data_IF_324115699235
#
_entry.id   IF_324115699235
#
_cell.length_a   1.000
_cell.length_b   1.000
_cell.length_c   1.000
_cell.angle_alpha   90.00
_cell.angle_beta   90.00
_cell.angle_gamma   90.00
#
_symmetry.space_group_name_H-M   'P 1'
#
loop_
_entity.id
_entity.type
_entity.pdbx_description
1 polymer ?
#
# COMPACT_ATOMS: atom_id res chain seq x y z
N UNK A 1 20.20 -14.64 22.89
CA UNK A 1 19.91 -15.96 22.05
C UNK A 1 19.55 -17.20 23.27
N UNK A 2 19.72 -17.10 24.79
CA UNK A 2 19.67 -17.95 25.39
C UNK A 2 18.35 -18.12 26.20
N UNK A 3 17.71 -16.79 26.47
CA UNK A 3 16.43 -16.89 27.25
C UNK A 3 15.31 -17.46 26.58
N UNK A 4 15.25 -16.70 25.40
CA UNK A 4 14.20 -17.25 24.37
C UNK A 4 14.37 -18.57 23.59
N UNK A 5 15.33 -19.06 24.05
CA UNK A 5 15.28 -20.90 23.67
C UNK A 5 15.06 -21.29 24.64
N UNK A 6 14.94 -20.97 25.91
CA UNK A 6 14.58 -21.74 27.22
C UNK A 6 13.19 -21.80 27.47
N UNK A 7 12.30 -19.97 27.51
CA UNK A 7 11.15 -20.02 27.25
C UNK A 7 10.50 -20.93 26.13
N UNK A 8 10.97 -21.32 25.23
CA UNK A 8 10.63 -21.89 24.00
C UNK A 8 10.31 -23.40 24.40
N UNK A 9 11.45 -23.77 25.24
CA UNK A 9 11.21 -25.28 25.63
C UNK A 9 10.50 -25.59 26.78
N UNK A 10 9.86 -24.71 27.19
CA UNK A 10 8.58 -25.18 28.34
C UNK A 10 7.33 -24.83 27.93
N UNK A 11 6.76 -24.13 26.62
CA UNK A 11 5.67 -24.33 25.64
C UNK A 11 5.32 -25.51 25.61
N UNK A 12 4.51 -25.62 26.42
CA UNK A 12 3.20 -27.00 26.23
C UNK A 12 2.80 -26.99 24.43
N UNK A 13 2.86 -25.64 23.72
CA UNK A 13 1.80 -25.82 22.77
C UNK A 13 2.41 -25.41 21.79
N UNK A 14 4.16 -25.46 21.64
CA UNK A 14 4.87 -25.27 20.63
C UNK A 14 4.71 -26.20 19.30
N UNK A 15 3.98 -27.30 19.34
CA UNK A 15 3.49 -28.28 18.16
C UNK A 15 2.47 -27.10 17.37
N UNK A 16 1.94 -26.65 17.93
CA UNK A 16 1.34 -25.70 16.76
C UNK A 16 1.85 -24.58 15.73
N UNK A 17 3.15 -24.57 16.18
CA UNK A 17 3.85 -23.99 15.42
C UNK A 17 3.77 -25.02 13.92
N UNK A 18 3.23 -25.70 13.73
CA UNK A 18 3.11 -26.71 12.16
C UNK A 18 1.76 -26.63 11.98
N UNK A 19 1.63 -25.46 11.46
CA UNK A 19 -0.09 -25.10 11.25
C UNK A 19 -0.53 -26.22 10.28
N UNK A 20 0.59 -26.66 9.49
CA UNK A 20 -0.34 -27.88 8.21
C UNK A 20 -0.52 -28.99 9.06
N UNK A 21 0.07 -29.45 10.21
CA UNK A 21 0.10 -30.63 10.94
C UNK A 21 -1.15 -31.04 11.18
N UNK A 22 -1.59 -32.95 10.71
CA UNK A 22 -2.87 -33.09 11.07
C UNK A 22 -3.58 -32.80 12.70
N UNK A 23 -2.55 -32.71 13.91
CA UNK A 23 -2.49 -32.72 14.66
C UNK A 23 -2.92 -31.18 15.49
N UNK A 24 -2.47 -29.99 14.53
CA UNK A 24 -2.99 -28.77 15.23
C UNK A 24 -3.88 -28.66 14.39
N UNK A 25 -4.12 -28.90 13.13
CA UNK A 25 -5.38 -28.72 12.50
C UNK A 25 -7.11 -29.42 12.84
N UNK A 26 -6.47 -30.36 13.50
CA UNK A 26 -7.99 -30.92 14.48
C UNK A 26 -7.63 -30.37 15.82
N UNK A 27 -6.62 -29.74 16.63
CA UNK A 27 -7.17 -29.18 17.76
C UNK A 27 -7.76 -27.81 17.34
N UNK A 28 -7.38 -26.89 16.47
CA UNK A 28 -8.01 -25.63 16.08
C UNK A 28 -8.97 -25.93 15.85
N UNK A 29 -10.04 -26.78 14.85
CA UNK A 29 -11.20 -27.63 14.76
C UNK A 29 -11.92 -27.69 15.87
N UNK A 30 -11.45 -28.48 16.86
CA UNK A 30 -11.93 -28.60 17.88
C UNK A 30 -12.18 -27.25 18.90
N UNK A 31 -11.46 -26.51 18.68
CA UNK A 31 -11.53 -25.35 19.48
C UNK A 31 -12.63 -24.07 18.78
N UNK A 32 -12.48 -24.09 17.59
CA UNK A 32 -13.43 -23.84 16.62
C UNK A 32 -15.06 -23.21 17.25
N UNK A 33 -15.27 -25.40 16.93
CA UNK A 33 -16.60 -26.13 17.39
C UNK A 33 -16.76 -25.48 18.62
N UNK A 34 -15.83 -25.60 19.94
CA UNK A 34 -16.68 -25.75 21.32
C UNK A 34 -16.83 -23.46 21.25
N UNK A 35 -15.90 -22.52 20.53
CA UNK A 35 -16.53 -21.42 20.36
C UNK A 35 -17.83 -21.03 19.70
N UNK A 36 -17.79 -21.47 18.92
CA UNK A 36 -18.60 -21.45 17.39
C UNK A 36 -20.62 -22.00 18.63
N UNK A 37 -20.09 -23.36 19.03
CA UNK A 37 -21.25 -23.34 20.07
C UNK A 37 -21.51 -22.18 21.20
N UNK A 38 -20.42 -22.25 21.68
CA UNK A 38 -20.69 -21.06 22.47
C UNK A 38 -21.40 -19.44 22.48
N UNK A 39 -20.93 -19.17 21.04
CA UNK A 39 -21.33 -18.03 20.25
C UNK A 39 -22.79 -18.24 20.26
N UNK A 40 -23.02 -19.02 19.31
CA UNK A 40 -24.51 -19.15 18.47
C UNK A 40 -25.99 -19.49 19.49
N UNK A 41 -25.07 -19.90 21.23
CA UNK A 41 -26.23 -19.78 21.80
C UNK A 41 -26.81 -18.98 22.43
N UNK A 42 -26.23 -17.32 22.12
CA UNK A 42 -26.23 -16.29 23.08
C UNK A 42 -27.28 -15.42 22.15
N UNK A 43 -28.57 -14.95 22.54
CA UNK A 43 -29.54 -14.52 22.27
C UNK A 43 -29.35 -13.31 21.01
N UNK A 44 -29.61 -13.36 19.98
CA UNK A 44 -29.38 -12.42 19.01
C UNK A 44 -28.17 -12.32 18.29
N UNK A 45 -27.41 -13.89 18.42
CA UNK A 45 -26.43 -14.02 17.30
C UNK A 45 -26.91 -14.36 16.06
N UNK A 46 -27.72 -14.71 15.84
CA UNK A 46 -28.14 -15.21 14.10
C UNK A 46 -28.61 -13.78 13.54
N UNK A 47 -29.61 -12.99 14.64
CA UNK A 47 -29.88 -12.04 13.99
C UNK A 47 -29.27 -10.65 13.47
N UNK A 48 -27.67 -10.99 14.36
CA UNK A 48 -27.04 -9.96 14.10
C UNK A 48 -26.05 -10.44 13.40
N UNK A 49 -25.49 -11.44 12.93
CA UNK A 49 -24.70 -12.31 11.98
C UNK A 49 -25.58 -11.80 10.83
N UNK A 50 -26.76 -12.13 10.44
CA UNK A 50 -27.63 -11.74 8.86
C UNK A 50 -27.83 -10.47 9.05
N UNK A 51 -27.59 -9.12 10.14
CA UNK A 51 -27.70 -8.17 9.64
C UNK A 51 -26.23 -7.55 9.28
N UNK A 52 -25.08 -8.15 9.55
CA UNK A 52 -23.74 -7.94 8.99
C UNK A 52 -23.72 -8.40 7.98
N UNK A 53 -24.02 -9.71 7.48
CA UNK A 53 -24.08 -9.98 6.24
C UNK A 53 -24.32 -9.00 5.34
N UNK A 54 -25.75 -8.90 5.40
CA UNK A 54 -26.60 -8.30 4.49
C UNK A 54 -26.30 -6.62 4.28
N UNK A 55 -25.64 -5.88 5.03
CA UNK A 55 -24.61 -4.88 5.32
C UNK A 55 -23.29 -5.08 4.14
N UNK A 56 -22.92 -6.15 4.50
CA UNK A 56 -21.78 -6.45 3.55
C UNK A 56 -21.70 -7.17 2.19
N UNK A 57 -23.35 -7.59 2.35
CA UNK A 57 -24.05 -8.07 0.67
C UNK A 57 -24.41 -6.56 -0.06
N UNK A 58 -24.67 -5.57 0.33
CA UNK A 58 -24.84 -4.52 -0.19
C UNK A 58 -24.60 -4.05 -0.82
N UNK A 59 -25.04 -3.47 -2.29
CA UNK A 59 -24.57 -2.68 -3.70
C UNK A 59 -24.58 -1.06 -3.01
N UNK A 60 -24.97 -0.98 -1.76
CA UNK A 60 -25.70 0.78 -2.03
C UNK A 60 -24.12 1.27 -1.18
N UNK A 61 -23.29 1.17 -1.66
CA UNK A 61 -21.99 1.75 -1.53
C UNK A 61 -21.30 2.08 -2.53
N UNK A 62 -20.30 3.77 -2.39
CA UNK A 62 -19.76 4.46 -3.17
C UNK A 62 -18.53 3.69 -3.16
N UNK A 63 -18.06 3.24 -4.98
CA UNK A 63 -16.84 2.44 -4.83
C UNK A 63 -15.59 3.30 -5.15
N UNK A 64 -15.05 2.70 -4.11
CA UNK A 64 -13.84 3.25 -4.02
C UNK A 64 -12.94 3.14 -5.16
N UNK A 65 -12.03 3.96 -5.80
CA UNK A 65 -11.71 3.88 -6.91
C UNK A 65 -9.94 4.96 -6.82
N UNK A 66 -9.23 4.00 -7.86
CA UNK A 66 -7.84 4.03 -8.20
C UNK A 66 -7.96 4.42 -9.54
N UNK A 67 -6.84 5.51 -10.27
CA UNK A 67 -7.41 6.05 -11.35
C UNK A 67 -5.84 5.77 -11.97
N UNK A 68 -6.12 5.03 -13.53
CA UNK A 68 -5.04 4.69 -14.40
C UNK A 68 -5.09 5.07 -15.62
N UNK A 69 -4.61 6.48 -16.18
CA UNK A 69 -4.75 6.91 -17.01
C UNK A 69 -6.09 7.73 -17.18
N UNK A 70 -6.99 7.32 -18.26
CA UNK A 70 -8.28 7.45 -18.54
C UNK A 70 -9.36 6.64 -17.83
N UNK A 71 -9.16 5.61 -17.48
CA UNK A 71 -9.87 4.57 -16.91
C UNK A 71 -9.77 4.76 -15.19
N UNK A 72 -10.88 3.97 -14.67
CA UNK A 72 -11.02 3.98 -13.30
C UNK A 72 -10.97 2.90 -12.72
N UNK A 73 -10.70 2.22 -11.59
CA UNK A 73 -10.53 0.45 -11.71
C UNK A 73 -11.19 0.72 -10.34
N UNK A 74 -11.94 -0.36 -9.55
CA UNK A 74 -12.69 -0.47 -8.64
C UNK A 74 -12.38 -2.25 -8.16
N UNK A 75 -12.54 -2.46 -7.25
CA UNK A 75 -12.17 -3.80 -6.56
C UNK A 75 -13.82 -3.90 -5.47
N UNK A 76 -14.90 -4.57 -6.48
CA UNK A 76 -16.26 -5.15 -5.78
C UNK A 76 -16.24 -5.92 -5.39
N UNK A 77 -17.04 -6.34 -4.24
CA UNK A 77 -17.78 -7.41 -3.62
C UNK A 77 -18.97 -7.40 -3.15
N UNK A 78 -20.07 -8.45 -3.42
CA UNK A 78 -21.30 -8.29 -3.35
C UNK A 78 -22.08 -9.56 -3.03
N UNK A 79 -23.28 -9.86 -3.14
CA UNK A 79 -23.94 -11.19 -2.80
C UNK A 79 -23.60 -11.85 -4.02
N UNK A 80 -23.79 -11.66 -5.31
CA UNK A 80 -22.96 -12.14 -6.50
C UNK A 80 -21.53 -12.36 -6.90
N UNK A 81 -20.49 -11.80 -6.55
CA UNK A 81 -19.10 -11.42 -6.60
C UNK A 81 -18.53 -11.97 -5.35
N UNK A 82 -18.58 -13.05 -4.46
CA UNK A 82 -18.07 -13.15 -3.19
C UNK A 82 -16.58 -13.16 -2.81
N UNK A 83 -15.39 -13.31 -4.15
CA UNK A 83 -14.48 -13.10 -3.76
C UNK A 83 -14.16 -11.96 -4.66
N UNK A 84 -14.92 -11.32 -5.56
CA UNK A 84 -14.65 -9.89 -5.84
C UNK A 84 -14.44 -10.11 -7.63
N UNK A 85 -15.17 -8.98 -7.77
CA UNK A 85 -15.02 -8.76 -9.45
C UNK A 85 -14.09 -7.20 -9.59
N UNK A 86 -12.84 -7.52 -9.93
CA UNK A 86 -12.14 -6.41 -10.53
C UNK A 86 -12.82 -5.39 -12.03
N UNK A 87 -13.01 -4.44 -11.67
CA UNK A 87 -13.63 -3.35 -12.95
C UNK A 87 -13.15 -2.32 -12.97
N UNK A 88 -13.38 -1.65 -14.03
CA UNK A 88 -13.14 -0.27 -14.59
C UNK A 88 -14.55 0.63 -15.09
N UNK A 89 -14.06 1.60 -15.15
CA UNK A 89 -15.05 2.67 -16.19
C UNK A 89 -14.09 4.13 -16.37
N UNK A 90 -14.99 4.76 -16.79
CA UNK A 90 -14.28 6.09 -17.33
C UNK A 90 -14.75 7.40 -15.60
N UNK A 91 -13.72 7.96 -15.42
CA UNK A 91 -14.24 9.11 -14.60
C UNK A 91 -14.97 10.00 -14.99
N UNK A 92 -15.31 9.80 -15.95
CA UNK A 92 -16.70 10.89 -16.58
C UNK A 92 -18.05 10.04 -15.99
N UNK A 93 -18.12 8.45 -16.40
CA UNK A 93 -19.27 7.53 -16.44
C UNK A 93 -19.20 7.33 -14.84
N UNK A 94 -18.04 7.14 -13.84
CA UNK A 94 -18.49 7.13 -12.42
C UNK A 94 -18.70 7.97 -11.65
N UNK A 95 -19.17 9.28 -12.09
CA UNK A 95 -19.94 10.46 -11.86
C UNK A 95 -21.73 10.54 -11.98
N UNK A 96 -21.81 9.45 -12.70
CA UNK A 96 -23.35 9.33 -13.04
C UNK A 96 -23.88 8.22 -11.93
N UNK A 97 -24.85 8.74 -11.57
CA UNK A 97 -25.73 7.99 -10.41
C UNK A 97 -25.69 6.36 -10.92
N UNK A 98 -25.64 5.88 -11.74
CA UNK A 98 -25.32 4.30 -12.61
C UNK A 98 -24.11 4.23 -13.31
N UNK A 99 -23.01 4.20 -12.26
CA UNK A 99 -22.01 4.17 -13.29
C UNK A 99 -21.76 2.36 -14.49
N UNK A 100 -21.40 2.60 -15.71
CA UNK A 100 -21.51 1.55 -16.58
C UNK A 100 -20.11 0.60 -16.29
N UNK A 101 -20.01 -0.47 -15.24
CA UNK A 101 -18.56 -1.52 -14.99
C UNK A 101 -18.12 -2.12 -16.07
N UNK A 102 -17.15 -2.19 -16.80
CA UNK A 102 -16.47 -3.56 -17.57
C UNK A 102 -15.65 -4.21 -16.63
N UNK A 103 -15.96 -5.44 -16.93
CA UNK A 103 -15.33 -5.99 -15.58
C UNK A 103 -13.76 -6.39 -16.53
N UNK A 104 -13.17 -6.70 -15.73
CA UNK A 104 -11.81 -6.80 -15.79
C UNK A 104 -11.05 -8.43 -15.60
N UNK A 105 -11.38 -8.67 -14.14
CA UNK A 105 -11.07 -9.89 -13.68
C UNK A 105 -12.35 -10.47 -12.45
N UNK A 106 -12.61 -11.43 -12.98
CA UNK A 106 -13.74 -11.91 -11.32
C UNK A 106 -12.77 -13.04 -10.69
N UNK A 107 -13.10 -13.30 -9.84
CA UNK A 107 -12.31 -13.58 -9.05
C UNK A 107 -12.64 -14.94 -8.56
N UNK A 108 -14.47 -15.15 -8.71
CA UNK A 108 -14.91 -16.21 -8.45
C UNK A 108 -14.94 -17.44 -9.59
N UNK A 109 -15.07 -16.53 -10.98
CA UNK A 109 -14.38 -17.55 -11.99
C UNK A 109 -13.45 -17.93 -12.57
N UNK A 110 -11.94 -17.33 -11.69
CA UNK A 110 -11.28 -17.70 -11.71
C UNK A 110 -10.94 -18.78 -10.76
N UNK A 111 -11.39 -18.53 -9.31
CA UNK A 111 -11.41 -19.70 -8.53
C UNK A 111 -12.23 -20.90 -8.68
N UNK A 112 -13.33 -20.78 -9.13
CA UNK A 112 -13.58 -22.03 -10.05
C UNK A 112 -13.00 -22.78 -11.14
N UNK A 113 -12.45 -22.15 -12.30
CA UNK A 113 -11.43 -22.44 -12.95
C UNK A 113 -10.37 -23.15 -12.53
N UNK A 114 -9.89 -22.81 -11.86
CA UNK A 114 -8.73 -23.22 -11.18
C UNK A 114 -8.38 -23.91 -10.08
N UNK A 115 -10.05 -24.10 -9.39
CA UNK A 115 -9.76 -25.01 -8.63
C UNK A 115 -8.86 -24.44 -7.27
N UNK A 116 -8.85 -23.10 -6.79
CA UNK A 116 -8.05 -22.26 -5.93
C UNK A 116 -9.28 -21.15 -5.22
N UNK A 117 -8.71 -20.78 -3.82
CA UNK A 117 -9.78 -20.11 -3.18
C UNK A 117 -9.10 -18.70 -3.07
N UNK A 118 -9.02 -18.39 -4.55
CA UNK A 118 -8.26 -17.18 -4.63
C UNK A 118 -8.77 -15.74 -3.62
N UNK A 119 -8.25 -14.82 -2.70
CA UNK A 119 -8.09 -13.54 -2.38
C UNK A 119 -7.24 -11.98 -3.25
N UNK A 120 -8.09 -11.29 -3.52
CA UNK A 120 -7.18 -9.91 -4.21
C UNK A 120 -6.63 -9.90 -3.29
N UNK A 121 -5.56 -9.57 -2.94
CA UNK A 121 -3.87 -8.45 -2.97
C UNK A 121 -3.64 -7.28 -3.66
N UNK A 122 -4.04 -7.34 -4.52
CA UNK A 122 -3.95 -5.90 -5.38
C UNK A 122 -3.15 -6.35 -7.21
N UNK A 123 -3.11 -4.69 -7.34
CA UNK A 123 -2.70 -5.25 -8.84
C UNK A 123 -2.00 -3.58 -8.94
N UNK A 124 -0.83 -3.79 -9.64
CA UNK A 124 0.26 -2.82 -9.65
C UNK A 124 0.98 -2.56 -11.50
N UNK A 125 0.15 -1.66 -12.16
CA UNK A 125 -0.21 -1.23 -13.02
C UNK A 125 1.00 -0.60 -13.89
N UNK A 126 1.46 -1.28 -15.22
CA UNK A 126 2.71 -0.66 -15.63
C UNK A 126 2.36 1.04 -16.55
N UNK A 127 2.74 1.97 -16.26
CA UNK A 127 2.10 3.17 -16.69
C UNK A 127 2.94 3.43 -17.88
N UNK A 128 2.83 4.77 -18.71
CA UNK A 128 1.70 5.28 -18.83
C UNK A 128 0.55 4.78 -19.83
N UNK A 129 0.90 3.67 -20.01
CA UNK A 129 0.03 3.19 -21.27
C UNK A 129 -0.99 1.95 -20.36
N UNK A 130 -0.65 1.51 -18.88
CA UNK A 130 -1.30 0.75 -18.39
C UNK A 130 -2.08 -0.45 -19.18
N UNK A 131 -1.12 -0.66 -19.95
CA UNK A 131 -1.56 -2.46 -20.41
C UNK A 131 -1.00 -3.64 -19.87
N UNK A 132 -0.18 -3.18 -19.12
CA UNK A 132 0.55 -4.86 -18.46
C UNK A 132 0.43 -4.30 -16.71
N UNK A 133 -0.01 -5.43 -16.13
CA UNK A 133 -0.12 -5.29 -14.29
C UNK A 133 0.61 -6.52 -13.85
N UNK A 134 1.17 -6.64 -12.71
CA UNK A 134 1.24 -7.88 -11.98
C UNK A 134 0.16 -7.45 -10.95
N UNK A 135 -0.59 -9.14 -11.26
CA UNK A 135 -1.72 -9.25 -10.02
C UNK A 135 -1.35 -10.19 -9.08
N UNK A 136 -1.59 -9.72 -7.73
CA UNK A 136 -1.33 -10.58 -6.58
C UNK A 136 -2.51 -10.80 -5.70
N UNK A 137 -2.38 -12.42 -5.91
CA UNK A 137 -3.12 -13.38 -5.62
C UNK A 137 -2.93 -14.35 -4.29
N UNK A 138 -3.53 -14.22 -2.88
CA UNK A 138 -3.56 -14.96 -2.32
C UNK A 138 -4.67 -16.40 -2.13
N UNK A 139 -4.02 -17.22 -1.75
CA UNK A 139 -5.04 -18.58 -1.87
C UNK A 139 -5.59 -18.88 -0.82
N UNK A 140 -6.46 -18.77 -0.31
CA UNK A 140 -7.33 -18.63 1.30
C UNK A 140 -7.13 -17.35 1.87
N UNK A 141 -6.26 -16.03 1.69
CA UNK A 141 -5.95 -15.09 2.47
C UNK A 141 -4.85 -14.97 3.20
N UNK A 142 -3.74 -16.40 2.99
CA UNK A 142 -2.61 -16.22 3.37
C UNK A 142 -1.66 -14.81 3.15
N UNK A 143 -0.85 -14.69 3.80
CA UNK A 143 0.25 -13.80 4.01
C UNK A 143 0.92 -14.12 2.08
N UNK A 144 1.10 -15.12 1.97
CA UNK A 144 2.22 -15.42 1.10
C UNK A 144 0.89 -15.32 -0.23
N UNK A 145 1.07 -14.31 -1.50
CA UNK A 145 0.68 -14.57 -2.86
C UNK A 145 1.65 -14.80 -3.79
N UNK A 146 1.30 -16.03 -4.77
CA UNK A 146 1.24 -15.64 -6.45
C UNK A 146 1.25 -14.18 -7.18
N UNK A 147 2.44 -13.71 -8.00
CA UNK A 147 1.81 -12.95 -8.65
C UNK A 147 2.00 -13.12 -10.47
N UNK A 148 0.96 -12.63 -10.85
CA UNK A 148 0.94 -12.77 -12.43
C UNK A 148 0.68 -11.89 -13.25
N UNK A 149 1.70 -11.42 -14.39
CA UNK A 149 1.44 -10.74 -15.19
C UNK A 149 0.12 -10.62 -16.28
N UNK A 150 -0.75 -9.62 -16.28
CA UNK A 150 -1.95 -9.50 -16.66
C UNK A 150 -2.51 -8.65 -17.43
N UNK A 151 -2.71 -8.69 -19.04
CA UNK A 151 -3.23 -7.87 -19.75
C UNK A 151 -4.49 -7.04 -19.80
N UNK A 152 -4.59 -5.75 -19.70
CA UNK A 152 -5.56 -5.08 -18.81
C UNK A 152 -6.44 -4.86 -20.45
N UNK A 153 -5.86 -4.88 -21.68
CA UNK A 153 -6.59 -5.06 -22.51
C UNK A 153 -7.07 -5.87 -23.28
N UNK A 154 -6.30 -6.96 -22.98
CA UNK A 154 -6.74 -8.26 -23.23
C UNK A 154 -8.08 -8.87 -22.17
N UNK A 155 -7.90 -8.36 -21.21
CA UNK A 155 -8.36 -8.95 -19.56
C UNK A 155 -8.03 -10.24 -19.55
N UNK A 156 -6.61 -11.00 -19.84
CA UNK A 156 -6.33 -12.65 -19.48
C UNK A 156 -4.90 -12.08 -18.68
N UNK A 157 -4.02 -13.25 -18.27
CA UNK A 157 -2.96 -13.59 -17.95
C UNK A 157 -2.08 -13.45 -19.03
N UNK A 158 -0.83 -12.85 -19.26
CA UNK A 158 0.21 -13.32 -20.37
C UNK A 158 0.48 -14.37 -20.12
N UNK A 159 0.60 -15.07 -21.29
CA UNK A 159 1.07 -17.01 -21.00
C UNK A 159 2.93 -16.89 -20.72
N UNK A 160 3.49 -15.99 -21.10
CA UNK A 160 5.11 -15.30 -21.64
C UNK A 160 5.42 -14.52 -20.76
N UNK A 161 4.22 -14.11 -19.54
CA UNK A 161 4.52 -12.85 -18.44
C UNK A 161 5.55 -13.62 -17.70
N UNK A 162 5.23 -12.38 -16.71
CA UNK A 162 6.21 -12.52 -15.14
C UNK A 162 5.00 -13.41 -14.45
N UNK A 163 5.80 -14.48 -13.78
CA UNK A 163 5.01 -15.46 -13.04
C UNK A 163 5.58 -15.94 -11.37
N UNK A 164 5.42 -15.36 -10.42
CA UNK A 164 6.09 -15.74 -9.38
C UNK A 164 5.13 -16.59 -8.88
N UNK A 165 6.00 -17.82 -8.40
CA UNK A 165 5.12 -18.89 -7.26
C UNK A 165 4.67 -18.35 -6.05
N UNK A 166 3.83 -19.07 -5.07
CA UNK A 166 3.24 -18.51 -3.62
C UNK A 166 4.67 -18.11 -2.78
N UNK A 167 4.72 -16.97 -2.33
CA UNK A 167 5.64 -17.00 -1.09
C UNK A 167 5.05 -14.87 -0.89
N UNK A 168 5.78 -15.16 0.16
CA UNK A 168 5.62 -13.13 0.89
C UNK A 168 6.54 -12.50 -0.48
N UNK A 169 5.69 -11.66 -1.29
CA UNK A 169 6.61 -11.07 -2.30
C UNK A 169 5.96 -10.09 -2.09
N UNK A 170 7.51 -9.05 -2.03
CA UNK A 170 7.52 -8.04 -2.60
C UNK A 170 7.81 -7.53 -4.42
N UNK A 171 7.67 -6.34 -4.88
CA UNK A 171 7.34 -6.47 -6.75
C UNK A 171 7.46 -5.05 -7.00
N UNK A 172 7.92 -4.50 -8.06
CA UNK A 172 8.02 -2.71 -8.37
C UNK A 172 8.40 -3.47 -10.10
N UNK A 173 7.70 -2.42 -11.09
CA UNK A 173 8.30 -2.38 -12.28
C UNK A 173 9.55 -1.32 -12.50
N UNK A 174 10.89 -2.34 -12.53
CA UNK A 174 12.00 -1.19 -13.04
C UNK A 174 11.62 -0.36 -14.45
N UNK A 175 10.89 -1.43 -15.55
CA UNK A 175 10.82 -0.83 -16.87
C UNK A 175 9.40 -1.54 -17.72
N UNK A 176 9.34 -1.98 -18.97
CA UNK A 176 8.18 -2.57 -19.62
C UNK A 176 8.40 -4.45 -19.48
N UNK A 177 9.97 -4.66 -19.42
CA UNK A 177 10.72 -5.65 -19.40
C UNK A 177 11.42 -6.19 -18.55
N UNK A 178 11.17 -5.36 -17.11
CA UNK A 178 12.05 -6.00 -16.28
C UNK A 178 11.59 -5.13 -15.10
N UNK A 179 11.40 -6.12 -14.01
CA UNK A 179 11.20 -5.99 -12.58
C UNK A 179 11.81 -6.41 -11.71
N UNK A 180 11.75 -5.30 -10.01
CA UNK A 180 12.64 -5.87 -8.69
C UNK A 180 11.61 -7.03 -8.29
N UNK A 181 12.46 -7.97 -7.63
CA UNK A 181 11.31 -9.00 -6.82
C UNK A 181 12.13 -9.36 -5.65
N UNK A 182 12.01 -9.16 -4.38
CA UNK A 182 11.53 -9.97 -3.38
C UNK A 182 10.96 -10.64 -3.05
N UNK A 183 11.05 -12.07 -2.83
CA UNK A 183 10.77 -13.09 -2.69
C UNK A 183 11.46 -14.81 -2.49
N UNK A 184 11.09 -15.76 -2.03
CA UNK A 184 11.76 -16.77 -1.52
C UNK A 184 12.48 -17.58 -3.14
N UNK A 185 13.51 -17.06 -2.52
CA UNK A 185 15.01 -17.71 -3.96
C UNK A 185 15.36 -19.25 -3.82
N UNK A 186 14.37 -19.59 -2.80
CA UNK A 186 15.33 -20.85 -1.92
C UNK A 186 16.38 -20.66 -0.73
N UNK A 187 17.12 -21.56 -0.44
CA UNK A 187 17.94 -21.34 0.96
C UNK A 187 18.95 -20.05 0.93
N UNK A 188 18.45 -19.46 1.81
CA UNK A 188 19.39 -17.83 2.62
C UNK A 188 18.87 -17.06 1.72
N UNK A 189 17.65 -17.00 1.23
CA UNK A 189 16.80 -15.57 0.67
C UNK A 189 15.77 -15.10 1.59
N UNK A 190 15.62 -16.23 2.59
CA UNK A 190 14.65 -15.65 3.87
C UNK A 190 15.36 -15.25 4.65
N UNK A 191 14.79 -13.95 5.64
CA UNK A 191 14.92 -13.71 6.91
C UNK A 191 14.67 -14.61 7.74
N UNK A 192 14.88 -14.55 9.11
CA UNK A 192 14.00 -14.81 10.03
C UNK A 192 12.93 -15.02 10.32
N UNK A 193 12.20 -14.41 10.27
CA UNK A 193 10.70 -13.90 10.10
C UNK A 193 9.74 -14.60 8.73
N UNK A 194 11.14 -14.75 8.05
CA UNK A 194 10.17 -16.14 7.13
C UNK A 194 9.45 -14.39 5.73
N UNK A 195 10.46 -13.43 5.89
CA UNK A 195 10.13 -12.47 4.57
C UNK A 195 10.65 -12.46 3.57
N UNK A 196 11.33 -11.54 2.93
CA UNK A 196 12.62 -11.91 2.34
C UNK A 196 13.64 -11.24 2.72
N UNK A 197 14.45 -11.74 2.04
CA UNK A 197 16.31 -11.32 2.83
C UNK A 197 17.06 -10.40 1.25
N UNK A 198 16.62 -10.94 0.19
CA UNK A 198 16.85 -10.71 -0.99
C UNK A 198 16.56 -9.92 -2.74
N UNK A 199 16.56 -8.87 -3.09
CA UNK A 199 15.87 -8.60 -3.60
C UNK A 199 17.04 -8.94 -5.13
N UNK A 200 16.09 -9.25 -6.33
CA UNK A 200 16.74 -9.66 -7.78
C UNK A 200 15.94 -8.36 -8.41
N UNK A 201 16.59 -8.31 -9.48
CA UNK A 201 15.89 -7.39 -11.00
C UNK A 201 15.53 -8.70 -11.61
N UNK A 202 15.33 -9.24 -12.19
CA UNK A 202 14.27 -10.05 -13.02
C UNK A 202 13.73 -9.37 -14.63
N UNK A 203 14.58 -9.85 -15.88
CA UNK A 203 14.11 -9.36 -16.85
C UNK A 203 13.19 -10.67 -17.75
N UNK A 204 12.25 -10.21 -18.71
CA UNK A 204 11.10 -10.61 -19.16
C UNK A 204 12.04 -11.97 -19.99
N UNK A 205 11.25 -12.82 -20.19
CA UNK A 205 11.75 -13.82 -21.07
C UNK A 205 13.05 -14.63 -20.38
N UNK A 206 13.36 -14.28 -19.36
CA UNK A 206 14.72 -15.28 -18.81
C UNK A 206 13.80 -16.42 -17.40
N UNK A 207 14.32 -16.84 -16.83
CA UNK A 207 13.88 -18.15 -16.04
C UNK A 207 14.47 -16.89 -14.43
N UNK A 208 13.47 -17.19 -13.37
CA UNK A 208 13.73 -16.24 -12.21
C UNK A 208 15.09 -16.88 -11.66
N UNK A 209 15.71 -18.37 -12.25
CA UNK A 209 17.30 -18.20 -11.12
C UNK A 209 18.05 -17.37 -12.13
N UNK A 210 17.72 -16.76 -12.94
CA UNK A 210 19.02 -15.96 -13.72
C UNK A 210 18.88 -14.65 -13.10
N UNK A 211 17.96 -14.26 -12.61
CA UNK A 211 17.65 -12.90 -12.17
C UNK A 211 18.81 -12.70 -11.23
N UNK A 212 19.29 -11.20 -11.56
CA UNK A 212 20.18 -10.37 -10.78
C UNK A 212 19.79 -10.13 -9.48
N UNK A 213 21.23 -10.42 -8.51
CA UNK A 213 20.83 -9.55 -7.32
C UNK A 213 21.52 -8.32 -6.92
N UNK A 214 20.44 -7.05 -6.82
CA UNK A 214 20.47 -5.88 -6.65
C UNK A 214 20.77 -5.22 -5.03
N UNK A 215 20.03 -6.25 -4.30
CA UNK A 215 20.02 -5.68 -2.79
C UNK A 215 19.80 -7.23 -1.90
N UNK A 216 20.64 -6.72 -0.63
CA UNK A 216 20.63 -7.77 0.08
C UNK A 216 20.24 -7.34 1.79
N UNK A 217 19.56 -7.35 2.35
CA UNK A 217 19.24 -7.60 4.22
C UNK A 217 19.85 -8.12 4.65
N UNK A 218 20.20 -8.52 6.13
CA UNK A 218 20.52 -9.27 6.98
C UNK A 218 19.68 -10.17 7.59
N UNK A 219 20.07 -11.63 8.05
CA UNK A 219 19.51 -12.41 8.57
C UNK A 219 18.21 -12.52 9.54
N UNK A 220 18.68 -11.40 10.11
CA UNK A 220 17.88 -10.89 11.23
C UNK A 220 16.99 -9.60 11.29
N UNK A 221 16.89 -9.21 10.05
CA UNK A 221 16.04 -8.23 9.78
C UNK A 221 14.34 -8.89 9.34
N UNK A 222 13.61 -7.76 9.79
CA UNK A 222 12.44 -8.52 9.37
C UNK A 222 11.75 -8.62 8.02
N UNK A 223 12.21 -7.30 7.10
CA UNK A 223 12.34 -7.89 5.41
C UNK A 223 13.04 -6.81 4.73
N UNK A 224 12.93 -6.89 3.35
CA UNK A 224 13.62 -5.93 2.43
C UNK A 224 12.29 -5.26 1.72
N UNK A 225 12.06 -4.24 0.80
CA UNK A 225 11.07 -3.99 -0.30
C UNK A 225 11.93 -2.99 -1.00
N UNK A 226 11.02 -2.60 -2.00
CA UNK A 226 12.14 -1.79 -3.06
C UNK A 226 10.32 -1.10 -3.60
N UNK A 227 10.81 0.06 -3.93
CA UNK A 227 9.66 1.26 -4.22
C UNK A 227 10.90 2.03 -5.57
N UNK A 228 10.53 1.76 -6.53
CA UNK A 228 10.37 2.53 -7.93
C UNK A 228 9.63 3.66 -8.60
N UNK A 229 10.07 4.61 -8.61
CA UNK A 229 9.36 5.90 -8.73
C UNK A 229 9.82 6.29 -10.45
N UNK A 230 9.00 5.91 -11.02
CA UNK A 230 9.03 5.99 -12.60
C UNK A 230 8.37 7.24 -12.93
N UNK A 231 8.20 8.41 -12.04
CA UNK A 231 7.50 9.78 -12.76
C UNK A 231 8.58 10.45 -13.41
N UNK A 232 8.48 10.62 -14.31
CA UNK A 232 9.50 11.48 -15.39
C UNK A 232 10.28 13.10 -15.25
N UNK A 233 11.54 12.63 -15.12
CA UNK A 233 12.52 13.52 -14.58
C UNK A 233 12.66 13.71 -12.91
N UNK A 234 11.99 12.72 -12.04
CA UNK A 234 11.70 12.14 -10.57
C UNK A 234 12.46 10.96 -10.73
N UNK A 235 12.59 9.98 -11.96
CA UNK A 235 12.86 8.97 -11.35
C UNK A 235 14.00 8.28 -10.55
N UNK A 236 13.41 7.01 -9.24
CA UNK A 236 14.50 6.97 -8.45
C UNK A 236 14.09 5.61 -7.92
N UNK A 237 15.14 4.55 -7.73
CA UNK A 237 15.08 3.31 -7.22
C UNK A 237 15.55 3.36 -5.37
N UNK A 238 14.44 2.89 -4.95
CA UNK A 238 14.84 2.91 -3.50
C UNK A 238 14.96 1.60 -2.60
N UNK A 239 15.40 1.47 -1.88
CA UNK A 239 15.24 -0.33 -1.18
C UNK A 239 15.70 0.12 -0.09
N UNK A 240 14.64 -0.90 0.75
CA UNK A 240 14.60 -0.27 2.08
C UNK A 240 15.18 -2.05 3.64
N UNK A 241 15.24 -2.11 4.19
CA UNK A 241 15.77 -3.25 5.31
C UNK A 241 14.69 -2.72 6.54
N UNK A 242 13.77 -3.97 6.57
CA UNK A 242 12.83 -3.04 7.60
C UNK A 242 13.68 -3.64 8.91
N UNK A 243 14.23 -3.35 9.79
CA UNK A 243 15.05 -3.65 11.17
C UNK A 243 13.89 -4.44 12.04
N UNK A 244 12.73 -3.28 12.47
CA UNK A 244 11.75 -4.08 13.42
C UNK A 244 10.53 -4.13 12.91
N UNK A 245 9.60 -3.83 13.66
CA UNK A 245 7.99 -3.27 12.79
C UNK A 245 8.43 -1.48 13.26
N UNK A 246 9.01 -0.95 13.27
CA UNK A 246 8.52 0.70 13.38
C UNK A 246 10.28 1.34 13.14
N UNK A 247 11.63 0.61 12.43
CA UNK A 247 12.65 1.12 12.10
C UNK A 247 12.70 0.77 10.98
N UNK A 248 13.96 1.07 10.57
CA UNK A 248 14.45 0.87 8.70
C UNK A 248 15.42 1.43 8.35
N UNK A 249 16.01 0.99 7.47
CA UNK A 249 17.12 1.86 6.60
C UNK A 249 16.77 1.95 5.01
N UNK A 250 16.85 2.87 4.34
CA UNK A 250 16.84 3.11 3.22
C UNK A 250 18.22 3.34 2.19
N UNK A 251 17.89 3.23 1.05
CA UNK A 251 19.18 3.15 0.28
C UNK A 251 18.70 3.28 -0.87
N UNK A 252 19.31 4.81 -1.28
CA UNK A 252 18.85 5.58 -2.72
C UNK A 252 20.19 4.38 -3.79
N UNK A 253 19.55 3.88 -5.10
CA UNK A 253 20.30 3.34 -5.82
C UNK A 253 20.82 4.88 -7.01
N UNK A 254 22.13 4.71 -7.36
CA UNK A 254 22.99 5.97 -7.71
C UNK A 254 22.84 5.02 -8.90
N UNK A 255 23.53 6.42 -10.00
CA UNK A 255 23.30 6.03 -11.81
C UNK A 255 24.85 5.38 -12.00
N UNK A 256 25.68 5.02 -10.89
CA UNK A 256 26.53 3.78 -11.65
C UNK A 256 26.44 2.60 -10.69
N UNK A 257 25.31 2.54 -10.14
CA UNK A 257 24.74 1.40 -10.03
C UNK A 257 24.82 1.26 -8.86
N UNK A 258 25.96 2.10 -7.42
CA UNK A 258 26.42 2.37 -6.24
C UNK A 258 24.88 2.30 -5.88
N UNK A 259 24.93 1.82 -4.07
CA UNK A 259 23.86 2.14 -3.27
C UNK A 259 23.86 3.36 -2.13
N UNK A 260 23.11 4.57 -2.06
CA UNK A 260 23.75 5.77 -0.99
C UNK A 260 22.59 5.41 -0.01
N UNK A 261 22.80 5.49 1.40
CA UNK A 261 22.21 4.93 2.47
C UNK A 261 21.74 6.46 2.37
N UNK A 262 20.16 6.47 2.81
CA UNK A 262 19.82 8.00 3.11
C UNK A 262 20.01 8.24 5.09
N UNK A 263 20.26 9.12 5.02
CA UNK A 263 20.75 9.67 6.46
C UNK A 263 19.38 9.97 7.04
N UNK A 264 18.49 9.37 8.26
CA UNK A 264 17.29 9.73 8.57
C UNK A 264 17.41 8.93 9.83
N UNK A 265 16.40 9.39 10.70
CA UNK A 265 16.07 8.75 11.84
C UNK A 265 15.59 7.55 11.71
N UNK A 266 16.30 6.13 12.11
CA UNK A 266 15.55 4.86 11.30
C UNK A 266 13.70 4.80 11.76
N UNK A 267 13.49 5.50 13.15
CA UNK A 267 11.92 5.17 13.23
C UNK A 267 10.69 6.23 12.30
N UNK A 268 12.13 7.09 11.53
CA UNK A 268 10.82 8.26 10.66
C UNK A 268 10.50 7.43 9.00
N UNK A 269 9.46 7.97 8.79
CA UNK A 269 8.88 7.13 7.81
C UNK A 269 9.05 8.21 6.55
N UNK A 270 9.72 7.28 5.45
CA UNK A 270 10.67 8.37 4.14
C UNK A 270 9.67 7.87 3.18
N UNK A 271 9.49 9.59 2.49
CA UNK A 271 8.77 9.48 0.97
C UNK A 271 9.35 10.74 0.25
N UNK A 272 8.99 10.40 -1.33
CA UNK A 272 9.32 11.36 -2.29
C UNK A 272 8.38 12.03 -3.07
N UNK A 273 8.19 13.38 -2.83
CA UNK A 273 7.37 14.10 -3.87
C UNK A 273 7.75 15.09 -4.58
N UNK A 274 7.99 14.38 -6.03
CA UNK A 274 9.30 15.05 -7.28
C UNK A 274 10.15 15.47 -6.45
N UNK A 275 10.60 17.09 -6.32
CA UNK A 275 11.88 17.41 -5.86
C UNK A 275 11.53 17.46 -4.29
N UNK A 276 10.68 16.97 -3.65
CA UNK A 276 10.56 16.75 -2.28
C UNK A 276 11.01 15.74 -1.62
N UNK A 277 11.93 15.59 -0.76
CA UNK A 277 11.79 14.51 0.57
C UNK A 277 11.02 14.60 2.09
N UNK A 278 10.46 13.81 1.66
CA UNK A 278 9.69 14.19 3.30
C UNK A 278 9.89 12.94 4.17
N UNK A 279 9.97 13.51 5.50
CA UNK A 279 9.63 12.37 6.55
C UNK A 279 8.63 12.48 7.39
N UNK A 280 8.27 11.85 8.27
CA UNK A 280 7.20 11.47 8.92
C UNK A 280 7.87 11.16 10.36
N UNK A 281 7.94 11.98 11.29
CA UNK A 281 8.89 12.02 12.68
C UNK A 281 8.25 10.73 13.53
N UNK A 282 8.48 9.83 14.19
CA UNK A 282 8.04 8.74 15.40
C UNK A 282 8.35 9.20 16.31
N UNK A 283 9.41 10.14 16.49
CA UNK A 283 10.55 10.03 17.87
C UNK A 283 10.98 11.79 17.39
N UNK A 284 11.31 12.29 18.70
CA UNK A 284 12.09 13.70 18.84
C UNK A 284 13.14 13.54 17.90
N UNK A 285 13.60 14.61 17.01
CA UNK A 285 14.81 14.64 16.35
C UNK A 285 15.88 16.09 16.22
N UNK A 286 16.97 16.17 16.55
CA UNK A 286 17.44 16.90 16.20
C UNK A 286 18.53 17.06 15.05
N UNK A 287 18.53 18.26 13.83
CA UNK A 287 18.98 18.38 12.65
C UNK A 287 19.03 19.72 12.41
N UNK A 288 20.25 19.90 12.14
CA UNK A 288 20.77 21.45 11.24
C UNK A 288 20.75 22.43 12.69
N UNK A 289 20.96 21.16 13.87
CA UNK A 289 20.61 22.89 14.96
C UNK A 289 19.10 23.34 15.56
N UNK A 290 18.44 22.74 14.69
CA UNK A 290 16.52 22.36 15.19
C UNK A 290 16.60 21.31 15.92
N UNK A 291 15.65 21.42 16.64
CA UNK A 291 15.16 20.33 17.64
C UNK A 291 13.62 19.92 16.73
N UNK A 292 13.36 18.90 16.38
CA UNK A 292 11.76 18.67 15.71
C UNK A 292 11.32 17.35 16.78
N UNK A 293 9.90 18.03 16.85
CA UNK A 293 8.83 16.89 18.05
C UNK A 293 8.63 15.51 17.10
N UNK A 294 8.28 14.47 17.64
CA UNK A 294 7.78 13.18 17.39
C UNK A 294 6.69 13.53 16.73
N UNK A 295 5.92 13.00 15.80
CA UNK A 295 4.81 13.93 14.98
C UNK A 295 4.68 14.38 13.89
N UNK A 296 6.04 15.36 13.88
CA UNK A 296 6.27 16.70 12.95
C UNK A 296 6.20 16.11 11.56
N UNK A 297 5.85 16.27 10.58
CA UNK A 297 6.61 16.29 9.16
C UNK A 297 6.99 17.24 8.53
N UNK A 298 8.38 17.10 8.32
CA UNK A 298 9.31 17.91 7.68
C UNK A 298 9.49 17.21 6.43
N UNK A 299 10.04 18.75 5.69
CA UNK A 299 10.06 18.42 4.10
C UNK A 299 11.37 19.40 3.48
N UNK A 300 12.72 18.70 2.64
CA UNK A 300 13.79 18.79 2.18
C UNK A 300 13.36 19.33 0.39
N UNK A 301 13.82 19.77 -0.15
CA UNK A 301 14.53 19.44 -1.75
C UNK A 301 15.40 18.36 -1.61
N UNK A 302 15.30 17.25 -2.26
CA UNK A 302 14.82 16.23 -2.29
C UNK A 302 16.86 16.37 -2.55
N UNK A 303 17.42 16.62 -3.79
CA UNK A 303 18.77 16.84 -3.64
C UNK A 303 19.74 17.47 -2.86
N UNK A 304 19.41 18.50 -1.98
CA UNK A 304 19.93 19.27 -0.51
C UNK A 304 20.02 18.12 0.26
N UNK A 305 19.18 17.49 0.54
CA UNK A 305 19.31 16.58 1.72
C UNK A 305 19.89 15.27 1.16
N UNK A 306 19.64 14.69 -0.05
CA UNK A 306 20.91 13.73 -0.07
C UNK A 306 22.21 14.32 -0.73
N UNK A 307 22.59 15.34 -0.27
CA UNK A 307 23.92 16.14 -0.20
C UNK A 307 24.65 15.77 1.18
N UNK A 308 23.55 15.74 1.91
CA UNK A 308 23.86 15.56 3.73
C UNK A 308 23.57 17.66 3.73
N UNK A 309 22.47 18.55 3.17
CA UNK A 309 22.04 19.81 3.62
C UNK A 309 20.93 19.10 4.60
N UNK A 310 20.60 19.65 5.37
CA UNK A 310 19.90 19.40 6.87
C UNK A 310 18.76 20.80 7.06
N UNK A 311 18.45 21.66 5.98
CA UNK A 311 17.62 22.98 5.74
C UNK A 311 15.96 21.97 5.73
N UNK A 312 15.50 21.99 6.51
CA UNK A 312 13.73 21.02 6.46
C UNK A 312 13.05 22.21 7.06
N UNK A 313 12.10 22.11 5.92
CA UNK A 313 10.38 22.89 6.68
C UNK A 313 9.89 22.03 7.22
N UNK A 314 9.09 22.65 8.55
CA UNK A 314 8.27 22.01 9.39
C UNK A 314 7.00 22.10 8.53
N UNK A 315 6.41 20.48 7.49
CA UNK A 315 5.14 21.00 7.24
C UNK A 315 4.14 20.99 8.06
N UNK A 316 4.19 20.43 9.55
CA UNK A 316 3.23 19.87 10.39
C UNK A 316 3.58 19.84 11.58
N UNK A 317 3.59 20.46 12.92
CA UNK A 317 3.90 20.11 14.45
C UNK A 317 2.84 19.23 14.98
N UNK A 318 2.88 18.30 15.49
CA UNK A 318 1.81 17.91 16.21
C UNK A 318 1.27 18.89 17.69
N UNK A 319 0.06 18.85 17.98
CA UNK A 319 -0.21 19.36 19.40
C UNK A 319 -0.66 17.78 20.31
N UNK A 320 -1.11 18.80 21.66
CA UNK A 320 -1.58 17.78 22.12
C UNK A 320 -3.04 17.05 21.96
N UNK A 321 -4.02 17.86 20.95
CA UNK A 321 -5.20 17.24 20.51
C UNK A 321 -4.60 17.00 18.90
N UNK A 322 -3.76 18.09 18.36
CA UNK A 322 -3.87 17.36 16.50
C UNK A 322 -2.65 16.82 16.16
N UNK A 323 -3.16 15.68 15.74
CA UNK A 323 -2.18 14.96 14.56
C UNK A 323 -2.04 14.73 13.34
N UNK A 324 -0.99 14.31 12.63
CA UNK A 324 -1.10 13.95 11.11
C UNK A 324 -1.70 12.89 11.08
N UNK A 325 -3.08 12.75 10.53
CA UNK A 325 -3.73 11.77 9.89
C UNK A 325 -3.25 10.69 8.80
N UNK A 326 -3.03 11.44 7.60
CA UNK A 326 -2.48 11.36 6.26
C UNK A 326 -1.90 12.35 5.21
N UNK A 327 -1.71 11.45 4.35
CA UNK A 327 -0.73 12.70 3.72
C UNK A 327 -1.11 11.98 2.19
N UNK A 328 -1.38 12.52 1.16
CA UNK A 328 -1.38 12.62 -0.36
C UNK A 328 -0.95 13.48 -1.13
N UNK A 329 -0.64 13.74 -2.53
CA UNK A 329 -0.41 14.48 -3.45
C UNK A 329 -0.52 14.83 -4.61
N UNK A 330 -1.08 15.72 -4.91
CA UNK A 330 -1.76 16.07 -6.31
C UNK A 330 0.13 16.51 -7.07
N UNK A 331 -0.38 17.55 -8.42
CA UNK A 331 0.76 17.97 -9.37
C UNK A 331 1.48 18.58 -8.53
N UNK A 332 0.54 19.88 -7.84
CA UNK A 332 1.64 20.53 -6.92
C UNK A 332 1.03 21.25 -5.95
N UNK A 333 0.64 20.23 -5.03
CA UNK A 333 0.16 20.15 -3.51
C UNK A 333 0.20 19.37 -3.09
N UNK A 334 0.73 19.00 -1.39
CA UNK A 334 0.83 18.38 -0.76
C UNK A 334 -0.84 18.27 0.18
N UNK A 335 -0.78 17.30 0.63
CA UNK A 335 -2.60 17.05 0.99
C UNK A 335 -2.77 16.58 2.52
N UNK A 336 -2.81 17.29 3.15
CA UNK A 336 -2.32 16.84 4.89
C UNK A 336 -3.76 16.62 5.48
N UNK A 337 -4.17 15.47 5.78
CA UNK A 337 -5.47 14.91 6.43
C UNK A 337 -4.83 15.07 7.90
N UNK A 338 -5.34 16.25 8.64
CA UNK A 338 -5.26 16.16 10.16
C UNK A 338 -6.44 15.55 11.36
N UNK A 339 -6.17 15.43 12.08
CA UNK A 339 -7.19 14.54 13.56
C UNK A 339 -7.18 15.44 14.17
N UNK A 340 -7.99 16.32 14.74
CA UNK A 340 -7.77 17.56 16.07
C UNK A 340 -9.31 17.38 16.73
N UNK A 341 -9.19 16.46 17.64
CA UNK A 341 -9.73 16.71 18.66
C UNK A 341 -11.26 15.15 18.17
N UNK A 342 -10.32 14.38 17.50
CA UNK A 342 -10.98 13.23 16.71
C UNK A 342 -11.86 13.65 15.31
N UNK A 343 -11.93 15.20 14.82
CA UNK A 343 -12.20 15.24 13.78
C UNK A 343 -11.48 15.30 12.78
N UNK A 344 -11.63 15.01 11.53
CA UNK A 344 -10.85 15.31 10.35
C UNK A 344 -10.69 17.05 10.01
N UNK A 345 -9.27 17.15 9.64
CA UNK A 345 -9.14 18.23 8.70
C UNK A 345 -8.54 17.97 7.43
N UNK A 346 -8.67 19.24 6.66
CA UNK A 346 -7.66 18.90 5.41
C UNK A 346 -7.40 20.29 4.88
N UNK A 347 -5.72 20.60 4.67
CA UNK A 347 -4.91 21.08 4.48
C UNK A 347 -4.36 21.10 2.89
N UNK A 348 -3.92 21.96 2.34
CA UNK A 348 -3.67 21.87 1.06
C UNK A 348 -2.01 23.02 1.03
N UNK A 349 -0.88 22.30 1.08
CA UNK A 349 0.42 23.19 0.89
C UNK A 349 0.99 23.18 -0.42
N UNK A 350 1.15 23.99 -0.62
CA UNK A 350 2.02 24.45 -2.02
C UNK A 350 3.11 25.41 -1.59
N UNK A 351 4.16 25.21 -3.09
CA UNK A 351 5.45 25.69 -2.46
C UNK A 351 5.98 26.77 -3.80
N UNK A 352 5.51 28.21 -2.94
CA UNK A 352 5.62 28.93 -4.19
C UNK A 352 6.76 29.52 -4.35
N UNK A 353 7.87 29.01 -4.75
CA UNK A 353 9.51 28.97 -4.66
C UNK A 353 10.43 29.83 -3.68
N UNK A 354 9.12 30.09 -2.77
CA UNK A 354 10.47 30.61 -1.38
C UNK A 354 9.48 29.98 0.16
N UNK A 355 8.22 29.68 0.18
CA UNK A 355 7.84 29.23 1.32
C UNK A 355 6.71 28.56 0.74
N UNK A 356 6.82 27.99 1.83
CA UNK A 356 5.03 26.90 1.97
C UNK A 356 4.04 27.72 2.15
N UNK A 357 2.86 27.88 1.18
CA UNK A 357 1.39 28.35 1.45
C UNK A 357 0.87 27.40 2.14
N UNK A 358 -0.09 27.72 2.39
CA UNK A 358 -1.30 26.56 3.25
C UNK A 358 -2.72 27.11 2.97
N UNK A 359 -3.99 26.15 2.87
CA UNK A 359 -5.04 26.58 2.68
C UNK A 359 -5.74 25.51 3.61
N UNK A 360 -6.61 26.09 4.25
CA UNK A 360 -7.90 25.08 4.59
C UNK A 360 -8.49 24.37 3.32
N UNK A 361 -8.99 23.10 3.24
CA UNK A 361 -9.90 22.70 2.37
C UNK A 361 -11.29 22.71 3.61
N UNK A 362 -12.50 23.17 2.53
CA UNK A 362 -13.34 23.18 3.55
C UNK A 362 -13.79 21.73 3.29
N UNK A 363 -14.74 20.82 4.57
CA UNK A 363 -14.75 19.98 4.83
C UNK A 363 -16.03 19.97 5.38
N UNK A 364 -16.93 18.70 5.65
CA UNK A 364 -17.95 18.71 6.73
C UNK A 364 -17.06 18.65 8.22
N UNK A 365 -17.73 19.42 9.35
CA UNK A 365 -17.06 19.02 10.90
C UNK A 365 -17.87 17.58 10.89
N UNK A 366 -17.14 17.49 11.74
CA UNK A 366 -16.86 16.05 12.96
C UNK A 366 -16.94 14.55 12.28
N UNK A 367 -16.16 14.48 10.58
CA UNK A 367 -16.32 13.39 10.13
C UNK A 367 -15.04 12.93 10.13
N UNK A 368 -14.93 11.71 9.09
CA UNK A 368 -13.92 11.15 8.81
C UNK A 368 -13.46 11.34 7.45
N UNK A 369 -12.57 11.75 7.18
CA UNK A 369 -12.07 12.35 5.97
C UNK A 369 -11.03 11.52 5.47
N UNK A 370 -11.20 10.59 4.06
CA UNK A 370 -10.13 10.32 3.22
C UNK A 370 -9.55 10.94 1.64
N UNK A 371 -8.72 11.49 1.36
CA UNK A 371 -8.35 12.05 0.15
C UNK A 371 -7.72 10.94 -0.65
N UNK A 372 -8.45 11.19 -1.81
CA UNK A 372 -7.56 10.16 -2.47
C UNK A 372 -7.57 11.23 -4.40
N UNK A 373 -5.86 11.42 -4.44
CA UNK A 373 -5.42 12.55 -5.92
C UNK A 373 -5.95 11.40 -7.09
N UNK A 374 -6.44 11.98 -7.92
CA UNK A 374 -6.65 11.90 -8.93
C UNK A 374 -5.30 12.13 -9.92
N UNK A 375 -4.16 12.79 -9.59
CA UNK A 375 -2.84 12.67 -10.50
C UNK A 375 -2.59 11.60 -10.84
N UNK A 376 -2.29 11.61 -12.55
CA UNK A 376 -1.40 10.68 -12.61
C UNK A 376 0.50 10.99 -13.14
N UNK A 377 1.16 10.72 -11.75
CA UNK A 377 2.69 11.16 -12.31
C UNK A 377 3.18 10.75 -13.30
N UNK A 378 2.74 9.74 -14.27
CA UNK A 378 3.14 9.29 -15.58
C UNK A 378 2.46 9.87 -16.47
N UNK A 379 1.64 10.55 -16.68
CA UNK A 379 1.04 11.15 -17.74
C UNK A 379 1.49 12.95 -17.90
N UNK A 380 2.46 13.16 -18.56
CA UNK A 380 2.57 14.48 -19.12
C UNK A 380 1.63 15.75 -19.16
N UNK A 381 1.65 16.34 -18.52
CA UNK A 381 0.35 17.10 -18.84
C UNK A 381 -0.77 16.78 -18.49
N UNK A 382 -1.20 16.06 -17.18
CA UNK A 382 -2.10 15.56 -16.83
C UNK A 382 -3.93 16.30 -16.49
N UNK A 383 -4.36 16.28 -17.18
CA UNK A 383 -5.58 17.54 -17.01
C UNK A 383 -6.22 17.53 -15.85
N UNK A 384 -5.72 16.12 -15.08
CA UNK A 384 -6.59 16.44 -13.60
C UNK A 384 -5.54 16.10 -12.30
N UNK A 385 -4.09 16.59 -12.81
CA UNK A 385 -3.10 16.99 -12.20
C UNK A 385 -3.00 17.38 -10.24
N UNK A 386 -4.09 18.30 -10.20
CA UNK A 386 -4.58 19.13 -8.85
C UNK A 386 -5.44 18.67 -8.60
N UNK A 387 -6.30 17.79 -9.24
CA UNK A 387 -7.72 17.34 -8.83
C UNK A 387 -7.57 15.63 -7.82
N UNK A 388 -8.74 15.72 -7.09
CA UNK A 388 -8.53 14.81 -5.85
C UNK A 388 -9.99 14.83 -5.46
N UNK A 389 -10.39 13.11 -4.79
CA UNK A 389 -11.31 12.85 -4.42
C UNK A 389 -11.43 13.15 -2.72
N UNK A 390 -12.59 13.36 -2.70
CA UNK A 390 -12.76 13.48 -0.45
C UNK A 390 -14.11 12.72 -0.26
N UNK A 391 -13.54 11.47 0.18
CA UNK A 391 -14.55 10.78 0.86
C UNK A 391 -14.60 11.52 2.71
N UNK A 392 -16.00 11.53 2.60
CA UNK A 392 -16.73 12.19 3.94
C UNK A 392 -17.62 10.74 4.64
N UNK A 393 -17.12 10.31 6.27
CA UNK A 393 -18.33 9.74 6.78
C UNK A 393 -18.26 10.10 8.17
N UNK A 394 -19.62 10.27 8.53
CA UNK A 394 -19.38 10.29 10.15
C UNK A 394 -20.90 9.62 10.29
N UNK A 395 -21.55 9.92 11.54
CA UNK A 395 -22.61 8.87 12.22
C UNK A 395 -23.73 9.15 11.93
N UNK A 396 -24.11 10.08 11.62
CA UNK A 396 -25.29 10.34 10.67
C UNK A 396 -25.51 10.69 9.29
N UNK A 397 -24.06 10.83 8.36
CA UNK A 397 -24.52 10.99 7.42
C UNK A 397 -23.32 9.39 6.77
N UNK A 398 -24.09 8.36 5.66
CA UNK A 398 -23.53 8.05 5.16
C UNK A 398 -22.20 8.21 4.15
N UNK A 399 -20.92 7.61 3.81
CA UNK A 399 -20.45 8.05 2.56
C UNK A 399 -20.68 8.87 1.70
N UNK A 400 -20.38 10.25 1.56
CA UNK A 400 -20.18 11.27 0.46
C UNK A 400 -19.11 11.39 -0.37
N UNK A 401 -19.21 11.14 -1.68
CA UNK A 401 -17.76 11.75 -2.32
C UNK A 401 -17.87 12.81 -2.87
N UNK A 402 -16.95 13.81 -3.35
CA UNK A 402 -16.84 15.14 -3.48
C UNK A 402 -15.56 15.03 -4.66
N UNK A 403 -15.77 15.94 -5.37
CA UNK A 403 -15.04 16.34 -6.28
C UNK A 403 -14.02 17.48 -6.23
N UNK A 404 -12.71 18.09 -5.97
CA UNK A 404 -12.38 18.77 -5.57
C UNK A 404 -11.14 19.07 -6.88
N UNK A 405 -10.55 20.31 -7.15
CA UNK A 405 -9.54 20.98 -7.67
C UNK A 405 -8.48 22.00 -7.11
N UNK A 406 -7.24 21.76 -6.55
CA UNK A 406 -6.43 22.57 -5.59
C UNK A 406 -6.41 23.81 -6.43
N UNK A 407 -6.39 23.89 -7.67
CA UNK A 407 -6.63 24.89 -8.58
C UNK A 407 -7.57 25.78 -9.07
N UNK A 408 -8.66 25.48 -8.33
CA UNK A 408 -9.93 26.50 -8.85
C UNK A 408 -10.65 27.59 -7.83
N UNK A 409 -9.67 28.15 -7.04
CA UNK A 409 -9.78 29.08 -6.38
C UNK A 409 -8.98 30.32 -6.17
#
# INVERSE_FOLDING_TARGET
MTARRAARAADPYLWLEKVDSARALAWVRERNAATLALLRAEPGYEATRTALRDALDSSDRIPTITRRGDLVYNFWQDETHKRGLWRRTTLADFANAEPLWEPVLDLDALGAAERRSWVWDGAQAFGPQYRRCLVSLSDGGADAVVVREFDLIDKRFVDDGFVLPEAKTDVDWCDADTICVATDFGPGSLTESGYPRVIKRWTRGTPLADAVTVFEGEVDDVSVWVTVDRTPGFERTVFGRSLDFYNDRCFLLQHDGTLAAIDKPADADLSFERDWLLLDLRSDWEAGGVHYRSGSLLAAPAADYLRGERRLHCLFEPTPTCSLGDLDATRSHLLLTLIDDVASRVEELHWDGAAWQRRAVPVPPFGAIEIDSLHDPLIEGDPLGDAYLVDCTDFLTPCLLYTSDAADE
#
